data_IF_413211942834
#
_entry.id   IF_413211942834
#
_cell.length_a   1.000
_cell.length_b   1.000
_cell.length_c   1.000
_cell.angle_alpha   90.00
_cell.angle_beta   90.00
_cell.angle_gamma   90.00
#
_symmetry.space_group_name_H-M   'P 1'
#
loop_
_entity.id
_entity.type
_entity.pdbx_description
1 polymer ?
#
# COMPACT_ATOMS: atom_id res chain seq x y z
N UNK A 1 -26.96 8.13 11.97
CA UNK A 1 -25.90 7.78 12.79
C UNK A 1 -24.44 8.92 12.09
N UNK A 2 -23.45 8.66 13.76
CA UNK A 2 -22.56 9.84 13.52
C UNK A 2 -21.42 9.25 12.62
N UNK A 3 -21.19 10.17 11.87
CA UNK A 3 -20.05 9.76 10.36
C UNK A 3 -18.88 9.33 11.17
N UNK A 4 -18.75 8.06 11.12
CA UNK A 4 -17.13 7.51 11.33
C UNK A 4 -16.44 8.28 10.26
N UNK A 5 -15.48 9.37 11.34
CA UNK A 5 -14.22 9.53 10.81
C UNK A 5 -13.59 8.04 9.91
N UNK A 6 -13.30 8.71 8.93
CA UNK A 6 -12.35 7.99 7.72
C UNK A 6 -11.43 8.59 7.50
N UNK A 7 -9.85 7.93 7.79
CA UNK A 7 -8.64 8.21 6.74
C UNK A 7 -8.59 8.12 5.63
N UNK A 8 -8.23 9.17 4.86
CA UNK A 8 -8.06 8.96 3.40
C UNK A 8 -5.96 9.30 2.94
N UNK A 9 -6.12 8.32 2.44
CA UNK A 9 -4.14 8.40 1.95
C UNK A 9 -4.78 9.05 0.19
N UNK A 10 -3.91 10.38 0.19
CA UNK A 10 -4.44 11.03 -1.46
C UNK A 10 -2.97 10.57 -1.96
N UNK A 11 -3.23 9.84 -3.04
CA UNK A 11 -1.88 9.78 -4.38
C UNK A 11 -2.24 10.09 -5.54
N UNK A 12 -0.76 10.77 -5.71
CA UNK A 12 -0.79 11.42 -6.72
C UNK A 12 -0.32 11.08 -8.19
N UNK A 13 -0.56 10.78 -9.45
CA UNK A 13 0.33 10.58 -10.58
C UNK A 13 0.42 11.71 -11.92
N UNK A 14 0.93 12.64 -12.24
CA UNK A 14 0.75 13.36 -13.02
C UNK A 14 -0.47 14.71 -12.33
N UNK A 15 -0.88 14.84 -13.15
CA UNK A 15 -2.51 15.75 -12.95
C UNK A 15 -3.82 14.97 -12.15
N UNK A 16 -3.37 13.43 -12.06
CA UNK A 16 -4.90 12.74 -11.84
C UNK A 16 -4.24 12.89 -9.90
N UNK A 17 -5.04 12.39 -9.44
CA UNK A 17 -5.58 12.25 -7.86
C UNK A 17 -6.66 10.79 -7.81
N UNK A 18 -5.82 10.02 -6.96
CA UNK A 18 -6.96 8.77 -5.82
C UNK A 18 -6.97 8.92 -4.25
N UNK A 19 -7.88 8.63 -3.92
CA UNK A 19 -8.07 8.60 -2.10
C UNK A 19 -8.61 7.32 -2.02
N UNK A 20 -7.53 6.51 -1.30
CA UNK A 20 -7.23 5.36 -0.64
C UNK A 20 -7.98 5.28 0.85
N UNK A 21 -9.15 5.02 0.91
CA UNK A 21 -9.27 4.89 2.46
C UNK A 21 -8.83 3.59 3.21
N UNK A 22 -8.62 4.11 4.47
CA UNK A 22 -8.08 2.85 5.03
C UNK A 22 -8.19 3.09 6.76
N UNK A 23 -8.35 1.83 7.01
CA UNK A 23 -8.92 1.89 8.21
C UNK A 23 -7.73 2.67 9.71
N UNK A 24 -6.87 2.67 9.61
CA UNK A 24 -5.75 3.30 10.07
C UNK A 24 -4.38 3.63 9.86
N UNK A 25 -3.95 4.77 10.30
CA UNK A 25 -2.70 5.35 10.28
C UNK A 25 -1.41 4.96 10.57
N UNK A 26 -0.73 3.86 10.67
CA UNK A 26 0.37 3.57 11.48
C UNK A 26 1.81 4.44 11.83
N UNK A 27 1.94 5.09 10.47
CA UNK A 27 2.90 6.23 10.21
C UNK A 27 3.62 5.84 9.37
N UNK A 28 5.00 6.66 8.87
CA UNK A 28 5.62 6.34 8.03
C UNK A 28 6.94 5.62 8.37
N UNK A 29 7.51 4.86 8.03
CA UNK A 29 8.96 3.89 8.22
C UNK A 29 9.88 3.74 7.05
N UNK A 30 11.23 3.36 7.25
CA UNK A 30 11.86 3.08 6.34
C UNK A 30 11.51 1.16 6.20
N UNK A 31 11.66 1.49 5.10
CA UNK A 31 12.09 -0.28 4.81
C UNK A 31 12.79 -0.75 3.64
N UNK A 32 13.15 -2.42 3.93
CA UNK A 32 14.13 -2.78 2.79
C UNK A 32 12.75 -3.81 1.58
N UNK A 33 12.81 -3.65 0.60
CA UNK A 33 11.45 -4.31 -0.43
C UNK A 33 12.54 -5.71 -0.70
N UNK A 34 11.55 -6.48 -0.64
CA UNK A 34 12.02 -7.65 -0.84
C UNK A 34 11.05 -7.90 -2.26
N UNK A 35 12.03 -8.60 -2.92
CA UNK A 35 11.01 -9.32 -4.35
C UNK A 35 10.09 -10.26 -4.04
N UNK A 36 9.03 -10.61 -4.28
CA UNK A 36 7.91 -11.54 -3.93
C UNK A 36 8.22 -12.58 -4.71
N UNK A 37 9.04 -12.84 -5.86
CA UNK A 37 9.60 -14.32 -6.73
C UNK A 37 8.60 -14.50 -7.77
N UNK A 38 8.67 -15.68 -8.31
CA UNK A 38 7.80 -16.45 -8.75
C UNK A 38 6.80 -16.92 -8.18
N UNK A 39 6.90 -16.98 -6.84
CA UNK A 39 5.67 -17.40 -6.03
C UNK A 39 4.33 -16.42 -5.98
N UNK A 40 4.79 -15.29 -6.49
CA UNK A 40 3.24 -14.76 -6.46
C UNK A 40 3.07 -13.80 -7.71
N UNK A 41 3.29 -15.34 -9.05
CA UNK A 41 2.62 -14.91 -10.01
C UNK A 41 1.24 -15.03 -9.63
N UNK A 42 0.71 -14.47 -10.63
CA UNK A 42 -0.60 -14.24 -10.85
C UNK A 42 -1.78 -13.61 -10.37
N UNK A 43 -1.58 -12.35 -10.86
CA UNK A 43 -2.97 -11.95 -10.17
C UNK A 43 -2.80 -9.83 -10.10
N UNK A 44 -2.41 -9.72 -9.47
CA UNK A 44 -2.22 -8.32 -8.99
C UNK A 44 -0.89 -7.47 -9.23
N UNK A 45 -0.79 -6.68 -11.07
CA UNK A 45 0.14 -5.43 -10.84
C UNK A 45 -0.09 -4.68 -9.95
N UNK A 46 -0.90 -4.55 -8.70
CA UNK A 46 -0.96 -3.46 -7.76
C UNK A 46 -0.28 -3.35 -6.51
N UNK A 47 0.69 -4.53 -6.63
CA UNK A 47 2.03 -5.11 -5.38
C UNK A 47 2.75 -5.26 -6.29
N UNK A 48 3.84 -3.98 -5.57
CA UNK A 48 5.02 -3.98 -6.16
C UNK A 48 6.13 -5.04 -5.60
N UNK A 49 5.62 -5.26 -4.46
CA UNK A 49 7.11 -5.77 -3.29
C UNK A 49 5.97 -6.38 -2.35
N UNK A 50 7.31 -6.74 -1.12
CA UNK A 50 7.06 -7.12 0.06
C UNK A 50 7.96 -6.66 1.28
N UNK A 51 7.30 -6.57 2.59
CA UNK A 51 8.94 -5.97 3.34
C UNK A 51 8.43 -7.08 4.68
N UNK A 52 9.93 -7.68 5.80
CA UNK A 52 9.13 -7.86 7.04
C UNK A 52 9.43 -6.80 8.02
N UNK A 53 8.19 -6.64 8.43
CA UNK A 53 8.39 -5.31 9.53
C UNK A 53 8.92 -6.14 11.14
N UNK A 54 9.54 -4.73 11.76
CA UNK A 54 10.25 -5.12 13.18
C UNK A 54 9.70 -6.14 13.95
N UNK A 55 8.53 -6.18 13.78
CA UNK A 55 7.47 -7.53 14.62
C UNK A 55 7.41 -8.86 14.08
N UNK A 56 7.89 -8.92 12.72
CA UNK A 56 7.84 -10.06 12.08
C UNK A 56 6.86 -10.17 10.87
N UNK A 57 5.95 -9.66 11.26
CA UNK A 57 4.78 -9.27 9.85
C UNK A 57 5.36 -9.26 8.31
N UNK A 58 4.97 -9.66 7.33
CA UNK A 58 4.37 -9.27 6.06
C UNK A 58 3.92 -8.37 5.96
N UNK A 59 4.29 -7.05 5.08
CA UNK A 59 3.97 -5.81 4.74
C UNK A 59 3.76 -5.83 3.38
N UNK A 60 2.95 -5.78 2.35
CA UNK A 60 3.14 -5.81 1.09
C UNK A 60 3.37 -4.23 0.12
N UNK A 61 3.33 -3.96 -0.44
CA UNK A 61 4.03 -2.83 -0.85
C UNK A 61 3.47 -2.56 -2.45
N UNK A 62 2.61 -1.23 -1.99
CA UNK A 62 1.10 -0.92 -3.11
C UNK A 62 2.07 -0.22 -3.76
N UNK A 63 1.61 -0.49 -5.66
CA UNK A 63 2.26 0.00 -6.31
C UNK A 63 1.12 1.11 -7.08
N UNK A 64 1.05 2.69 -6.17
CA UNK A 64 0.73 3.89 -6.95
C UNK A 64 -0.11 4.16 -7.84
N UNK A 65 1.33 3.60 -9.16
CA UNK A 65 1.47 3.89 -10.56
C UNK A 65 0.20 3.08 -11.53
N UNK A 66 -0.06 2.09 -10.28
CA UNK A 66 -1.37 0.84 -11.07
C UNK A 66 -2.88 1.42 -10.54
N UNK A 67 -2.87 2.07 -9.76
CA UNK A 67 -4.16 2.97 -8.93
C UNK A 67 -4.52 3.64 -9.30
N UNK A 68 -3.79 4.76 -10.96
CA UNK A 68 -4.22 5.78 -11.11
C UNK A 68 -3.30 5.79 -12.62
#
# INVERSE_FOLDING_TARGET
>A
EPKSNMVVIIVKKGDQLAGLVVDELIGQQEIVIKSLGKYINCTSRLISGATILGDGEVALILDANVLI
#
